data_IF_799452806613
#
_entry.id   IF_799452806613
#
_cell.length_a   1.000
_cell.length_b   1.000
_cell.length_c   1.000
_cell.angle_alpha   90.00
_cell.angle_beta   90.00
_cell.angle_gamma   90.00
#
_symmetry.space_group_name_H-M   'P 1'
#
loop_
_entity.id
_entity.type
_entity.pdbx_description
1 polymer ?
#
# COMPACT_ATOMS: atom_id res chain seq x y z
N UNK A 1 -3.63 -7.97 -33.43
CA UNK A 1 -3.37 -8.21 -32.25
C UNK A 1 -2.20 -7.87 -31.68
N UNK A 2 -1.71 -6.80 -30.69
CA UNK A 2 -0.93 -6.38 -30.02
C UNK A 2 -0.14 -7.92 -28.95
N UNK A 3 0.66 -8.48 -29.59
CA UNK A 3 1.25 -9.34 -28.69
C UNK A 3 1.90 -8.62 -27.66
N UNK A 4 1.57 -9.10 -25.96
CA UNK A 4 2.10 -8.48 -25.18
C UNK A 4 2.78 -9.40 -24.97
N UNK A 5 4.52 -8.56 -24.48
CA UNK A 5 5.43 -9.23 -23.54
C UNK A 5 5.38 -9.77 -22.29
N UNK A 6 5.11 -10.42 -22.20
CA UNK A 6 5.55 -11.55 -20.73
C UNK A 6 7.22 -11.79 -20.51
N UNK A 7 7.67 -10.72 -19.73
CA UNK A 7 8.83 -11.16 -18.99
C UNK A 7 8.85 -12.16 -17.54
N UNK A 8 9.60 -13.36 -18.03
CA UNK A 8 10.54 -14.20 -17.22
C UNK A 8 11.52 -13.90 -16.76
N UNK A 9 11.65 -14.70 -15.72
CA UNK A 9 12.68 -14.79 -14.84
C UNK A 9 12.61 -16.15 -14.60
N UNK A 10 13.60 -17.31 -14.64
CA UNK A 10 14.05 -18.07 -14.27
C UNK A 10 15.38 -18.35 -14.08
N UNK A 11 14.78 -19.04 -12.66
CA UNK A 11 16.15 -19.18 -11.60
C UNK A 11 16.20 -20.51 -11.38
N UNK A 12 17.12 -20.90 -12.40
CA UNK A 12 17.96 -22.21 -12.31
C UNK A 12 19.71 -22.59 -12.87
N UNK A 13 20.14 -23.39 -11.94
CA UNK A 13 21.61 -23.38 -12.37
C UNK A 13 21.26 -24.89 -13.58
N UNK A 14 20.85 -25.61 -13.30
CA UNK A 14 21.40 -26.72 -14.44
C UNK A 14 20.92 -26.27 -16.06
N UNK A 15 21.83 -25.71 -17.22
CA UNK A 15 21.58 -25.46 -18.31
C UNK A 15 20.61 -26.44 -18.88
N UNK A 16 20.52 -27.60 -18.63
CA UNK A 16 19.35 -28.73 -19.40
C UNK A 16 18.17 -27.90 -19.35
N UNK A 17 17.60 -27.82 -17.94
CA UNK A 17 16.21 -27.36 -17.62
C UNK A 17 15.99 -26.44 -18.47
N UNK A 18 17.26 -25.19 -18.36
CA UNK A 18 17.55 -24.00 -18.85
C UNK A 18 17.13 -23.81 -20.53
N UNK A 19 17.91 -25.01 -21.08
CA UNK A 19 17.61 -24.86 -22.38
C UNK A 19 15.91 -25.53 -23.14
N UNK A 20 15.49 -26.71 -21.93
CA UNK A 20 13.74 -26.94 -22.00
C UNK A 20 13.07 -25.99 -22.30
N UNK A 21 13.09 -25.10 -20.84
CA UNK A 21 12.58 -23.81 -20.69
C UNK A 21 12.55 -23.19 -21.83
N UNK A 22 13.54 -22.73 -22.43
CA UNK A 22 13.68 -21.78 -23.36
C UNK A 22 13.01 -22.26 -24.66
N UNK A 23 13.09 -23.62 -25.06
CA UNK A 23 12.26 -24.38 -25.87
C UNK A 23 10.81 -24.65 -26.11
N UNK A 24 11.01 -24.73 -24.71
CA UNK A 24 8.93 -24.83 -24.49
C UNK A 24 8.31 -23.68 -24.37
N UNK A 25 9.07 -22.26 -24.54
CA UNK A 25 8.69 -20.70 -24.47
C UNK A 25 8.65 -20.56 -26.14
N UNK A 26 9.58 -21.13 -26.88
CA UNK A 26 9.87 -20.73 -28.14
C UNK A 26 8.91 -20.96 -29.01
N UNK A 27 8.43 -20.41 -30.06
CA UNK A 27 7.50 -20.51 -31.38
C UNK A 27 6.05 -20.75 -30.91
N UNK A 28 5.85 -20.28 -29.95
CA UNK A 28 4.74 -20.53 -28.91
C UNK A 28 3.11 -19.17 -29.50
N UNK A 29 3.50 -18.73 -31.03
CA UNK A 29 2.67 -17.82 -31.45
C UNK A 29 1.65 -18.54 -32.23
N UNK A 30 1.20 -19.95 -32.48
CA UNK A 30 0.06 -20.23 -32.94
C UNK A 30 -0.48 -21.13 -31.84
N UNK A 31 -0.12 -21.39 -30.70
CA UNK A 31 -0.56 -22.30 -29.69
C UNK A 31 -1.79 -21.39 -28.98
N UNK A 32 -2.81 -21.78 -28.58
CA UNK A 32 -4.00 -20.96 -28.22
C UNK A 32 -3.97 -20.52 -26.86
N UNK A 33 -3.21 -21.53 -25.88
CA UNK A 33 -2.65 -21.09 -24.54
C UNK A 33 -2.06 -20.04 -24.67
N UNK A 34 -0.90 -19.36 -25.79
CA UNK A 34 0.04 -18.46 -25.98
C UNK A 34 -1.00 -17.25 -26.91
N UNK A 35 -2.02 -17.20 -27.04
CA UNK A 35 -2.36 -16.21 -27.57
C UNK A 35 -2.16 -15.06 -27.25
N UNK A 36 -1.75 -14.24 -27.66
CA UNK A 36 -1.35 -12.97 -27.30
C UNK A 36 -0.57 -12.46 -26.83
N UNK A 37 0.50 -13.48 -25.94
CA UNK A 37 1.32 -13.53 -25.38
C UNK A 37 2.73 -13.87 -26.13
N UNK A 38 3.89 -13.02 -26.02
CA UNK A 38 5.11 -13.39 -26.55
C UNK A 38 6.47 -13.15 -24.82
N UNK A 39 7.21 -14.03 -25.13
CA UNK A 39 8.07 -14.50 -23.80
C UNK A 39 9.40 -13.45 -24.01
N UNK A 40 9.78 -13.37 -23.36
CA UNK A 40 10.82 -12.96 -22.85
C UNK A 40 11.83 -13.78 -21.54
N UNK A 41 12.82 -14.21 -21.84
CA UNK A 41 13.10 -14.75 -20.57
C UNK A 41 14.40 -14.28 -20.40
N UNK A 42 14.87 -14.40 -19.26
CA UNK A 42 15.87 -13.55 -18.12
C UNK A 42 16.45 -14.81 -17.35
N UNK A 43 17.96 -15.30 -17.52
CA UNK A 43 17.92 -16.36 -17.09
C UNK A 43 19.28 -16.12 -15.83
N UNK A 44 19.19 -16.55 -14.33
CA UNK A 44 19.69 -16.66 -13.47
C UNK A 44 20.13 -18.05 -12.90
N UNK A 45 21.67 -18.22 -12.72
CA UNK A 45 21.85 -19.24 -12.40
C UNK A 45 22.05 -19.15 -10.97
N UNK A 46 21.55 -18.78 -9.99
CA UNK A 46 21.42 -18.76 -8.65
C UNK A 46 20.70 -17.91 -7.96
N UNK A 47 20.07 -18.49 -7.02
CA UNK A 47 19.19 -17.91 -6.17
C UNK A 47 19.91 -16.20 -5.98
N UNK A 48 20.93 -15.60 -5.60
CA UNK A 48 21.37 -14.81 -5.16
C UNK A 48 21.51 -13.77 -6.54
N UNK A 49 21.68 -14.03 -8.05
CA UNK A 49 21.41 -13.97 -8.71
C UNK A 49 20.08 -13.63 -9.55
N UNK A 50 18.85 -13.94 -8.75
CA UNK A 50 17.71 -13.78 -9.05
C UNK A 50 17.18 -12.49 -8.15
N UNK A 51 17.81 -12.71 -7.35
CA UNK A 51 17.34 -11.22 -6.24
C UNK A 51 18.05 -10.42 -6.14
N UNK A 52 19.36 -10.37 -7.14
CA UNK A 52 19.55 -8.97 -7.69
C UNK A 52 18.95 -8.60 -9.07
N UNK A 53 18.56 -8.90 -9.82
CA UNK A 53 17.57 -9.16 -11.02
C UNK A 53 16.46 -8.51 -10.33
N UNK A 54 15.85 -8.63 -9.26
CA UNK A 54 14.44 -8.41 -9.21
C UNK A 54 15.10 -7.42 -8.54
N UNK A 55 15.74 -6.45 -8.28
CA UNK A 55 16.02 -5.00 -8.12
C UNK A 55 16.13 -3.85 -8.84
N UNK A 56 16.62 -4.73 -10.36
CA UNK A 56 17.15 -3.79 -11.58
C UNK A 56 15.72 -3.49 -12.95
N UNK A 57 15.17 -5.19 -12.73
CA UNK A 57 14.62 -5.17 -13.33
C UNK A 57 13.13 -6.09 -13.43
N UNK A 58 11.98 -5.40 -13.99
CA UNK A 58 10.81 -5.72 -13.96
C UNK A 58 10.27 -7.04 -14.52
N UNK A 59 9.34 -8.57 -14.09
CA UNK A 59 9.26 -9.49 -14.48
C UNK A 59 7.70 -9.99 -14.24
N UNK A 60 7.11 -10.21 -14.93
CA UNK A 60 5.49 -10.62 -14.79
C UNK A 60 5.27 -11.86 -14.59
N UNK A 61 6.37 -12.92 -14.32
CA UNK A 61 6.29 -14.07 -13.54
C UNK A 61 7.79 -14.52 -13.43
N UNK A 62 8.08 -15.48 -12.13
CA UNK A 62 8.76 -15.94 -11.87
C UNK A 62 8.84 -17.61 -12.13
N UNK A 63 9.88 -18.40 -12.42
CA UNK A 63 10.19 -19.77 -12.46
C UNK A 63 11.41 -19.97 -11.72
N UNK A 64 11.22 -20.94 -10.55
CA UNK A 64 11.65 -20.91 -9.63
C UNK A 64 12.27 -22.34 -9.37
N UNK A 65 13.62 -22.83 -9.38
CA UNK A 65 14.02 -24.19 -8.86
C UNK A 65 13.96 -24.11 -7.61
N UNK A 66 13.59 -24.96 -6.83
CA UNK A 66 14.09 -25.76 -5.63
C UNK A 66 15.09 -26.47 -5.27
N UNK A 67 15.85 -26.87 -6.45
CA UNK A 67 17.58 -27.77 -6.20
C UNK A 67 18.18 -26.86 -6.39
N UNK A 68 18.57 -26.01 -6.30
CA UNK A 68 19.56 -24.69 -6.60
C UNK A 68 20.73 -25.08 -5.63
N UNK A 69 22.33 -25.23 -6.15
CA UNK A 69 22.84 -25.35 -5.24
C UNK A 69 23.31 -23.96 -4.09
N UNK A 70 22.96 -23.17 -4.62
CA UNK A 70 22.95 -21.89 -3.22
C UNK A 70 21.99 -21.84 -2.55
N UNK A 71 20.95 -22.56 -2.49
CA UNK A 71 19.69 -22.16 -1.87
C UNK A 71 18.79 -23.70 -2.08
N UNK A 72 18.15 -24.59 -0.28
CA UNK A 72 17.97 -25.81 -0.63
C UNK A 72 16.05 -25.03 -0.36
N UNK A 73 15.71 -26.09 -0.98
CA UNK A 73 14.14 -26.83 -0.84
C UNK A 73 13.50 -25.16 -0.85
N UNK A 74 12.41 -25.50 0.26
CA UNK A 74 11.90 -23.77 0.26
C UNK A 74 12.12 -22.04 0.45
N UNK A 75 13.42 -22.32 0.98
CA UNK A 75 14.01 -21.17 1.46
C UNK A 75 14.09 -19.82 0.01
N UNK A 76 14.17 -20.92 -0.64
CA UNK A 76 14.33 -19.54 -2.06
C UNK A 76 12.92 -18.96 -2.25
N UNK A 77 12.09 -19.99 -2.38
CA UNK A 77 10.65 -19.49 -2.19
C UNK A 77 10.40 -18.23 -1.00
N UNK A 78 10.44 -18.22 -0.03
CA UNK A 78 10.58 -17.61 0.96
C UNK A 78 11.37 -15.98 0.60
N UNK A 79 12.27 -16.49 0.94
CA UNK A 79 13.55 -15.21 -0.11
C UNK A 79 12.98 -13.99 -1.38
N UNK A 80 12.59 -15.03 -2.36
CA UNK A 80 11.94 -13.95 -3.82
C UNK A 80 10.78 -14.01 -2.98
N UNK A 81 9.45 -14.06 -2.43
CA UNK A 81 8.12 -13.53 -1.70
C UNK A 81 8.11 -12.57 -1.03
N UNK A 82 9.33 -12.58 -0.34
CA UNK A 82 9.76 -11.06 0.69
C UNK A 82 10.18 -9.84 -0.60
N UNK A 83 11.16 -10.08 -1.52
CA UNK A 83 11.12 -9.32 -2.13
C UNK A 83 10.29 -9.13 -3.32
N UNK A 84 9.49 -9.91 -4.01
CA UNK A 84 9.10 -9.57 -4.87
C UNK A 84 7.18 -10.20 -4.45
N UNK A 85 6.89 -9.53 -4.03
CA UNK A 85 5.07 -9.71 -3.02
C UNK A 85 4.29 -10.01 -4.24
N UNK A 86 4.30 -9.36 -5.57
CA UNK A 86 3.10 -9.07 -6.24
C UNK A 86 3.77 -9.64 -7.57
N UNK A 87 4.42 -10.42 -7.89
CA UNK A 87 5.15 -11.28 -8.85
C UNK A 87 4.70 -12.45 -8.99
N UNK A 88 3.85 -12.97 -9.41
CA UNK A 88 3.51 -14.95 -9.19
C UNK A 88 5.18 -15.56 -9.51
N UNK A 89 4.75 -16.31 -8.71
CA UNK A 89 5.62 -17.57 -8.62
C UNK A 89 5.55 -18.63 -8.66
N UNK A 90 6.11 -19.13 -9.47
CA UNK A 90 5.47 -21.02 -10.27
C UNK A 90 7.34 -21.85 -9.60
N UNK A 91 6.90 -22.54 -8.42
CA UNK A 91 7.84 -23.10 -8.30
C UNK A 91 8.16 -24.66 -9.45
N UNK A 92 9.24 -25.39 -9.40
CA UNK A 92 9.73 -26.43 -10.22
C UNK A 92 10.12 -27.25 -8.93
N UNK A 93 9.47 -28.67 -8.84
CA UNK A 93 10.14 -29.56 -8.34
C UNK A 93 10.22 -30.85 -8.51
N UNK A 94 10.51 -32.02 -7.93
CA UNK A 94 10.02 -33.24 -7.82
C UNK A 94 10.04 -33.84 -6.72
N UNK A 95 10.19 -33.43 -5.86
CA UNK A 95 10.07 -33.65 -4.22
C UNK A 95 8.66 -33.25 -4.05
N UNK A 96 7.66 -34.34 -3.83
CA UNK A 96 6.36 -34.54 -4.14
C UNK A 96 5.92 -34.49 -2.28
N UNK A 97 7.23 -34.33 -1.38
CA UNK A 97 6.76 -33.80 0.03
C UNK A 97 6.53 -32.67 0.07
N UNK A 98 7.31 -31.78 -0.61
CA UNK A 98 7.63 -30.13 -0.80
C UNK A 98 6.09 -29.24 -1.25
N UNK A 99 5.34 -30.54 -2.03
CA UNK A 99 4.36 -29.80 -2.81
C UNK A 99 3.26 -28.92 -1.92
N UNK A 100 3.17 -29.83 -0.80
CA UNK A 100 1.94 -28.52 0.11
C UNK A 100 2.86 -27.76 0.70
N UNK A 101 3.82 -27.57 1.00
CA UNK A 101 4.37 -26.78 1.58
C UNK A 101 4.86 -25.59 0.67
N UNK A 102 5.35 -26.06 -0.56
CA UNK A 102 5.58 -24.61 -1.39
C UNK A 102 3.69 -23.49 -1.48
N UNK A 103 3.22 -24.34 -1.70
CA UNK A 103 1.81 -23.26 -1.76
C UNK A 103 1.38 -22.83 -0.24
N UNK A 104 1.88 -23.47 0.55
CA UNK A 104 1.60 -22.17 2.02
C UNK A 104 2.77 -21.43 2.37
N UNK A 105 3.23 -21.23 1.71
CA UNK A 105 4.61 -20.17 1.35
C UNK A 105 4.36 -19.26 0.30
N UNK A 106 3.78 -19.65 0.00
CA UNK A 106 2.49 -18.16 -1.32
C UNK A 106 3.03 -18.82 -2.84
N UNK A 107 3.22 -19.98 -3.36
CA UNK A 107 3.72 -20.39 -4.57
C UNK A 107 2.28 -19.85 -5.63
N UNK A 108 2.35 -19.83 -6.54
CA UNK A 108 0.75 -19.35 -7.23
C UNK A 108 1.11 -20.62 -7.97
N UNK A 109 2.33 -21.18 -8.67
CA UNK A 109 2.17 -22.44 -9.43
C UNK A 109 3.05 -23.37 -9.05
N UNK A 110 2.92 -25.23 -9.48
CA UNK A 110 3.93 -25.89 -9.25
C UNK A 110 4.33 -27.01 -10.44
N UNK A 111 5.60 -26.98 -10.73
CA UNK A 111 5.50 -28.09 -12.12
C UNK A 111 6.51 -28.72 -11.48
N UNK A 112 6.36 -29.96 -11.64
CA UNK A 112 7.73 -31.30 -11.75
C UNK A 112 7.94 -31.32 -13.04
N UNK A 113 9.84 -31.69 -13.37
CA UNK A 113 10.52 -31.57 -14.18
C UNK A 113 10.13 -32.55 -15.06
N UNK A 114 9.43 -33.82 -14.45
CA UNK A 114 9.52 -35.43 -15.11
C UNK A 114 8.36 -35.30 -16.09
N UNK A 115 7.74 -34.39 -15.87
CA UNK A 115 5.85 -34.05 -17.17
C UNK A 115 5.84 -32.71 -17.46
N UNK A 116 6.96 -31.87 -17.42
CA UNK A 116 6.81 -30.64 -17.97
C UNK A 116 6.50 -30.87 -19.74
N UNK A 117 5.52 -30.01 -20.05
CA UNK A 117 5.29 -29.88 -21.49
C UNK A 117 4.83 -28.58 -21.85
N UNK A 118 4.41 -28.28 -22.87
CA UNK A 118 4.54 -26.60 -23.45
C UNK A 118 3.25 -25.97 -22.76
N UNK A 119 2.49 -27.15 -22.97
CA UNK A 119 0.99 -26.59 -22.89
C UNK A 119 0.50 -26.77 -21.35
N UNK A 120 1.29 -27.45 -20.36
CA UNK A 120 1.12 -27.31 -18.59
C UNK A 120 1.99 -26.03 -18.31
N UNK A 121 2.83 -25.70 -19.18
CA UNK A 121 4.08 -24.68 -18.68
C UNK A 121 3.34 -23.30 -19.29
N UNK A 122 2.31 -23.32 -20.24
CA UNK A 122 1.84 -22.32 -20.80
C UNK A 122 0.66 -21.83 -19.74
N UNK A 123 0.12 -22.56 -19.49
CA UNK A 123 -0.86 -22.92 -18.57
C UNK A 123 -0.71 -22.44 -17.37
N UNK A 124 0.13 -23.08 -16.71
CA UNK A 124 0.23 -22.39 -15.43
C UNK A 124 0.88 -20.94 -15.22
N UNK A 125 1.58 -20.37 -16.16
CA UNK A 125 2.31 -19.11 -16.60
C UNK A 125 1.10 -18.32 -16.71
N UNK A 126 0.04 -18.63 -17.75
CA UNK A 126 -1.03 -17.84 -17.47
C UNK A 126 -2.22 -17.53 -16.46
N UNK A 127 -2.14 -18.84 -15.82
CA UNK A 127 -3.19 -19.08 -14.52
C UNK A 127 -2.60 -18.06 -13.12
N UNK A 128 -1.20 -17.90 -13.21
CA UNK A 128 -0.82 -17.22 -12.55
C UNK A 128 -0.34 -15.69 -12.53
N UNK A 129 -0.78 -15.49 -14.03
CA UNK A 129 -1.01 -13.62 -14.35
C UNK A 129 -2.32 -13.82 -14.29
N UNK A 130 -2.89 -14.05 -15.26
CA UNK A 130 -4.17 -13.29 -14.46
C UNK A 130 -4.61 -13.65 -13.16
N UNK A 131 -4.49 -14.64 -12.33
CA UNK A 131 -4.67 -14.61 -11.13
C UNK A 131 -4.08 -13.38 -10.65
N UNK A 132 -2.98 -13.63 -10.55
CA UNK A 132 -2.37 -11.53 -10.38
C UNK A 132 -2.88 -10.09 -10.53
N UNK A 133 -3.56 -10.36 -11.87
CA UNK A 133 -4.14 -9.77 -12.52
C UNK A 133 -5.79 -9.43 -11.74
N UNK A 134 -6.59 -10.58 -11.40
CA UNK A 134 -7.59 -10.24 -10.47
C UNK A 134 -7.37 -9.77 -8.92
N UNK A 135 -6.77 -10.65 -8.19
CA UNK A 135 -6.13 -9.70 -7.20
C UNK A 135 -5.86 -8.44 -7.04
N UNK A 136 -4.95 -7.94 -8.54
CA UNK A 136 -4.81 -6.39 -8.04
C UNK A 136 -6.26 -5.78 -8.60
N UNK A 137 -7.17 -6.82 -9.44
CA UNK A 137 -8.00 -5.70 -9.87
C UNK A 137 -9.39 -5.45 -8.38
N UNK A 138 -9.08 -6.42 -7.24
CA UNK A 138 -10.41 -6.66 -6.09
C UNK A 138 -9.45 -5.62 -4.86
N UNK A 139 -8.04 -5.25 -5.28
CA UNK A 139 -7.03 -4.24 -4.32
C UNK A 139 -8.05 -3.07 -5.00
N UNK A 140 -7.62 -2.92 -5.99
CA UNK A 140 -8.06 -1.56 -6.81
C UNK A 140 -9.84 -1.07 -6.18
N UNK A 141 -10.69 -1.97 -6.58
CA UNK A 141 -12.15 -1.86 -6.30
C UNK A 141 -12.09 -1.44 -4.82
N UNK A 142 -11.62 -2.34 -3.93
CA UNK A 142 -12.08 -2.21 -2.51
C UNK A 142 -11.29 -1.03 -2.21
N UNK A 143 -10.08 -0.28 -2.79
CA UNK A 143 -9.41 0.87 -2.03
C UNK A 143 -10.43 2.11 -2.35
N UNK A 144 -10.81 1.71 -4.24
CA UNK A 144 -12.24 2.90 -4.78
C UNK A 144 -13.54 2.71 -3.76
N UNK A 145 -13.91 1.41 -3.22
CA UNK A 145 -14.88 1.50 -2.00
C UNK A 145 -14.66 2.02 -0.97
N UNK A 146 -13.71 1.95 -0.49
CA UNK A 146 -13.02 2.18 0.88
C UNK A 146 -12.82 4.32 0.57
N UNK A 147 -12.55 4.45 -0.58
CA UNK A 147 -12.29 5.78 -0.49
C UNK A 147 -13.82 6.32 -1.04
N UNK A 148 -14.45 5.48 -1.56
CA UNK A 148 -15.96 6.48 -1.96
C UNK A 148 -16.77 6.32 -0.66
N UNK A 149 -16.56 5.12 0.60
CA UNK A 149 -17.11 5.36 2.06
C UNK A 149 -16.92 6.54 2.63
N UNK A 150 -15.43 6.85 2.55
CA UNK A 150 -14.92 8.31 2.87
C UNK A 150 -15.52 9.35 2.69
N UNK A 151 -15.32 9.33 1.36
CA UNK A 151 -16.17 10.66 0.86
C UNK A 151 -17.52 10.68 0.91
N UNK A 152 -18.36 9.99 1.09
CA UNK A 152 -19.57 9.21 1.53
C UNK A 152 -19.87 9.46 3.11
N UNK A 153 -18.87 9.30 3.88
CA UNK A 153 -18.40 9.99 5.51
C UNK A 153 -18.68 11.23 5.29
N UNK A 154 -17.37 11.57 4.98
CA UNK A 154 -17.35 13.44 4.65
C UNK A 154 -18.78 14.34 4.07
N UNK A 155 -19.56 13.59 3.49
CA UNK A 155 -20.91 14.11 2.78
C UNK A 155 -21.61 13.58 3.63
N UNK A 156 -22.12 12.49 3.89
CA UNK A 156 -23.16 12.06 4.84
C UNK A 156 -22.92 12.90 6.36
N UNK A 157 -21.42 13.18 6.93
CA UNK A 157 -21.58 14.14 7.94
C UNK A 157 -22.63 15.41 7.33
N UNK A 158 -23.80 15.25 7.15
CA UNK A 158 -24.76 16.27 7.44
C UNK A 158 -25.84 16.52 8.66
N UNK A 159 -24.61 16.13 9.71
CA UNK A 159 -25.10 17.22 10.70
C UNK A 159 -24.88 18.60 10.30
N UNK A 160 -25.87 18.98 9.43
CA UNK A 160 -26.49 20.28 9.88
C UNK A 160 -26.87 21.04 10.86
N UNK A 161 -26.31 20.15 12.25
CA UNK A 161 -26.67 20.29 13.27
C UNK A 161 -25.74 21.52 14.19
N UNK A 162 -24.58 20.65 13.94
CA UNK A 162 -23.42 21.55 14.48
C UNK A 162 -22.72 22.67 13.92
N UNK A 163 -22.08 22.67 12.58
CA UNK A 163 -21.75 23.83 11.72
C UNK A 163 -22.22 24.94 11.71
N UNK A 164 -23.72 24.81 11.06
CA UNK A 164 -24.54 25.87 11.18
C UNK A 164 -24.84 26.19 12.13
N UNK A 165 -24.63 25.42 13.56
CA UNK A 165 -24.58 26.26 15.21
C UNK A 165 -23.42 27.65 15.22
N UNK A 166 -22.76 27.32 14.54
CA UNK A 166 -21.32 27.65 14.69
C UNK A 166 -21.47 28.77 13.42
N UNK A 167 -21.95 28.74 12.57
CA UNK A 167 -22.08 29.36 11.37
C UNK A 167 -20.15 29.76 10.65
N UNK A 168 -19.29 28.80 10.73
CA UNK A 168 -18.35 28.89 10.18
C UNK A 168 -17.78 27.68 9.08
N UNK A 169 -17.90 28.50 7.96
CA UNK A 169 -17.10 28.01 6.30
C UNK A 169 -16.06 27.16 6.69
N UNK A 170 -15.30 26.38 6.00
CA UNK A 170 -14.79 25.40 6.00
C UNK A 170 -13.24 25.77 5.78
N UNK A 171 -12.11 25.74 6.53
CA UNK A 171 -10.87 26.29 6.80
C UNK A 171 -10.55 26.90 5.03
N UNK A 172 -10.83 25.40 3.74
CA UNK A 172 -10.01 25.52 2.52
C UNK A 172 -10.74 26.88 1.86
N UNK A 173 -11.81 27.08 2.04
CA UNK A 173 -12.64 28.26 1.13
C UNK A 173 -12.44 29.30 2.39
N UNK A 174 -12.59 29.64 3.46
CA UNK A 174 -12.27 30.61 4.30
C UNK A 174 -10.93 31.36 4.33
N UNK A 175 -9.74 30.58 4.67
CA UNK A 175 -8.50 30.98 4.64
C UNK A 175 -7.83 30.04 4.09
N UNK A 176 -7.74 30.26 2.45
CA UNK A 176 -7.18 29.11 1.49
C UNK A 176 -5.96 29.39 1.70
N UNK A 177 -5.04 30.48 1.73
CA UNK A 177 -3.20 30.76 2.04
C UNK A 177 -2.75 29.74 3.11
N UNK A 178 -3.75 29.74 3.77
CA UNK A 178 -3.42 29.41 5.37
C UNK A 178 -3.15 27.82 5.27
N UNK A 179 -4.72 27.59 4.51
CA UNK A 179 -4.95 26.04 4.47
C UNK A 179 -3.58 25.15 3.43
N UNK A 180 -3.61 25.90 2.07
CA UNK A 180 -2.57 25.46 1.44
C UNK A 180 -1.19 25.45 2.11
N UNK A 181 -0.91 26.21 3.13
CA UNK A 181 0.54 26.30 4.12
C UNK A 181 0.37 25.01 5.17
N UNK A 182 -1.11 24.83 5.38
CA UNK A 182 -1.20 23.34 6.65
C UNK A 182 -0.97 22.33 5.48
N UNK A 183 -1.45 22.16 4.74
CA UNK A 183 -1.47 21.12 3.62
C UNK A 183 0.01 20.65 3.02
N UNK A 184 0.60 21.75 3.02
CA UNK A 184 1.95 21.55 2.46
C UNK A 184 2.81 20.70 3.75
N UNK A 185 2.85 21.39 5.26
CA UNK A 185 3.49 21.24 6.47
C UNK A 185 2.92 19.79 6.97
N UNK A 186 1.55 19.60 6.25
CA UNK A 186 0.73 17.90 6.37
C UNK A 186 2.00 16.96 5.72
N UNK A 187 1.65 17.24 4.54
CA UNK A 187 2.40 16.95 3.52
C UNK A 187 3.94 15.93 3.45
N UNK A 188 4.71 17.45 4.39
CA UNK A 188 6.17 16.77 5.21
C UNK A 188 6.70 15.91 5.82
N UNK A 189 5.20 16.25 6.87
CA UNK A 189 5.08 15.28 8.12
C UNK A 189 5.25 13.58 7.78
N UNK A 190 4.03 13.66 6.08
CA UNK A 190 3.80 12.56 5.66
C UNK A 190 4.90 11.74 5.50
N UNK A 191 5.74 12.35 4.45
CA UNK A 191 6.90 12.38 4.09
C UNK A 191 8.36 11.74 4.88
N UNK A 192 8.27 12.47 6.02
CA UNK A 192 9.24 11.79 7.41
C UNK A 192 8.61 10.97 8.12
N UNK A 193 7.21 10.55 8.13
CA UNK A 193 6.73 9.29 8.37
C UNK A 193 6.81 8.21 7.69
N UNK A 194 7.07 8.13 6.61
CA UNK A 194 7.51 7.50 5.47
C UNK A 194 9.19 6.51 5.90
N UNK A 195 10.13 7.95 5.95
CA UNK A 195 11.06 7.64 5.99
C UNK A 195 11.84 7.31 7.18
N UNK A 196 10.59 7.29 8.64
CA UNK A 196 10.82 6.69 9.72
C UNK A 196 11.13 5.62 9.82
N UNK A 197 9.97 5.19 8.74
CA UNK A 197 9.67 3.78 9.06
C UNK A 197 10.60 2.57 7.99
N UNK A 198 11.09 3.19 7.10
CA UNK A 198 12.00 2.70 6.39
C UNK A 198 13.71 2.85 7.32
N UNK A 199 13.96 4.07 7.98
CA UNK A 199 15.77 4.82 7.75
C UNK A 199 15.34 4.50 9.47
N UNK A 200 14.69 4.12 10.32
CA UNK A 200 14.33 4.44 11.69
C UNK A 200 14.85 5.41 12.59
N UNK A 201 15.09 6.61 12.10
CA UNK A 201 15.08 7.55 12.27
C UNK A 201 14.16 8.61 13.28
N UNK A 202 14.44 9.22 14.64
CA UNK A 202 13.43 9.65 14.98
C UNK A 202 13.07 11.42 14.35
N UNK A 203 12.30 11.74 13.95
CA UNK A 203 11.99 12.86 13.58
C UNK A 203 10.67 13.59 14.21
N UNK A 204 10.58 13.23 15.47
CA UNK A 204 9.66 14.03 16.59
C UNK A 204 8.26 14.17 15.69
N UNK A 205 7.73 13.46 14.85
CA UNK A 205 6.69 13.82 13.80
C UNK A 205 5.30 13.66 14.99
N UNK A 206 4.95 12.95 16.05
CA UNK A 206 4.24 13.37 17.31
C UNK A 206 3.92 15.02 17.63
N UNK A 207 5.32 15.72 18.21
CA UNK A 207 5.44 17.15 18.49
C UNK A 207 4.84 18.15 17.16
N UNK A 208 5.30 17.79 16.01
CA UNK A 208 5.24 18.36 14.68
C UNK A 208 3.17 18.14 14.67
N UNK A 209 2.69 17.46 14.95
CA UNK A 209 1.74 17.28 14.44
C UNK A 209 0.57 18.31 15.50
N UNK A 210 1.20 18.13 16.90
CA UNK A 210 0.67 18.60 17.62
C UNK A 210 0.71 20.24 17.83
N UNK A 211 1.70 20.47 16.79
CA UNK A 211 1.96 21.98 16.55
C UNK A 211 0.60 22.32 15.34
N UNK A 212 0.83 21.19 14.40
CA UNK A 212 -0.19 21.93 13.64
C UNK A 212 -1.70 21.54 13.89
N UNK A 213 -2.25 20.64 14.86
CA UNK A 213 -3.63 20.78 15.37
C UNK A 213 -3.57 21.74 16.60
N UNK A 214 -2.55 22.35 16.76
CA UNK A 214 -2.89 23.63 17.88
C UNK A 214 -2.86 24.90 16.77
N UNK A 215 -2.34 25.09 15.80
CA UNK A 215 -2.89 25.78 14.68
C UNK A 215 -4.06 25.63 14.14
N UNK A 216 -4.68 24.26 13.77
CA UNK A 216 -5.77 24.26 13.54
C UNK A 216 -6.61 24.64 14.50
N UNK A 217 -6.52 24.33 15.85
CA UNK A 217 -7.41 24.53 16.96
C UNK A 217 -7.72 25.77 17.04
N UNK A 218 -6.86 26.99 17.08
CA UNK A 218 -7.01 28.46 16.75
C UNK A 218 -7.80 29.11 16.00
N UNK A 219 -7.77 28.15 14.80
CA UNK A 219 -8.69 28.47 13.36
C UNK A 219 -10.17 27.74 13.56
N UNK A 220 -10.23 27.00 14.79
CA UNK A 220 -11.44 26.36 15.02
C UNK A 220 -11.81 25.66 13.72
N UNK A 221 -11.14 24.95 13.33
CA UNK A 221 -11.03 23.45 12.20
C UNK A 221 -11.92 22.82 13.26
N UNK A 222 -12.50 22.44 12.81
CA UNK A 222 -13.60 20.96 12.67
C UNK A 222 -13.16 19.75 12.34
N UNK A 223 -13.38 18.50 12.78
CA UNK A 223 -12.95 17.23 12.65
C UNK A 223 -13.20 17.44 10.73
N UNK A 224 -14.00 17.67 10.22
CA UNK A 224 -13.81 17.95 8.94
C UNK A 224 -12.57 18.38 8.13
N UNK A 225 -12.04 19.70 8.36
CA UNK A 225 -11.45 20.87 7.88
C UNK A 225 -9.89 19.52 8.15
N UNK A 226 -9.81 18.69 9.56
CA UNK A 226 -8.60 17.55 9.33
C UNK A 226 -8.51 16.65 8.17
N UNK A 227 -9.84 15.93 7.65
CA UNK A 227 -10.18 15.33 6.91
C UNK A 227 -9.98 15.97 5.41
N UNK A 228 -10.51 17.25 5.07
CA UNK A 228 -10.51 18.04 3.74
C UNK A 228 -8.64 18.22 4.01
N UNK A 229 -8.19 18.50 4.93
CA UNK A 229 -6.79 18.71 5.01
C UNK A 229 -5.70 17.02 4.26
N UNK A 230 -6.41 16.11 5.41
CA UNK A 230 -5.52 14.96 4.80
C UNK A 230 -5.71 14.28 3.27
N UNK A 231 -7.29 14.48 3.06
CA UNK A 231 -7.56 14.37 1.89
C UNK A 231 -7.03 15.20 -0.05
N UNK A 232 -6.50 16.24 0.20
CA UNK A 232 -6.03 17.14 -0.59
C UNK A 232 -4.72 16.91 -0.44
N UNK A 233 -4.00 16.59 0.39
CA UNK A 233 -2.65 16.27 0.82
C UNK A 233 -2.11 15.09 0.20
N UNK A 234 -3.17 13.94 0.30
CA UNK A 234 -2.83 12.66 -0.33
C UNK A 234 -3.27 12.77 -1.93
N UNK A 235 -4.01 13.53 -2.46
CA UNK A 235 -4.16 14.22 -3.92
C UNK A 235 -2.89 14.71 -4.70
N UNK A 236 -2.33 15.70 -3.44
CA UNK A 236 -1.09 15.87 -4.54
C UNK A 236 0.08 15.27 -4.32
N UNK A 237 0.41 14.14 -3.15
CA UNK A 237 1.46 13.61 -3.26
C UNK A 237 1.06 12.16 -4.40
N UNK A 238 0.30 12.02 -4.58
CA UNK A 238 -0.16 10.84 -5.76
C UNK A 238 0.07 11.11 -6.95
N UNK A 239 0.26 12.34 -7.44
CA UNK A 239 0.50 12.44 -8.97
C UNK A 239 1.52 12.57 -9.48
N UNK A 240 2.57 12.30 -8.53
CA UNK A 240 3.91 12.16 -9.00
C UNK A 240 4.69 10.65 -8.91
N UNK A 241 4.08 9.58 -8.09
CA UNK A 241 5.07 8.93 -7.24
C UNK A 241 4.00 7.36 -7.57
N UNK A 242 5.59 6.23 -7.76
CA UNK A 242 5.11 5.50 -7.83
C UNK A 242 3.65 4.51 -7.13
N UNK A 243 3.18 3.58 -7.54
CA UNK A 243 2.62 3.05 -7.25
C UNK A 243 2.75 2.11 -5.81
N UNK A 244 3.68 1.84 -5.62
CA UNK A 244 4.14 1.63 -4.14
C UNK A 244 4.19 2.46 -2.90
N UNK A 245 4.81 3.60 -3.26
CA UNK A 245 4.72 4.81 -2.41
C UNK A 245 3.68 5.38 -2.59
N UNK A 246 2.61 5.67 -3.08
CA UNK A 246 1.51 6.17 -3.10
C UNK A 246 0.65 5.10 -2.31
N UNK A 247 0.78 3.71 -1.89
CA UNK A 247 -0.01 2.46 -1.36
C UNK A 247 0.62 3.13 0.27
N UNK A 248 2.08 3.21 0.53
CA UNK A 248 2.72 3.60 1.56
C UNK A 248 2.16 4.66 1.81
N UNK A 249 2.20 6.05 1.44
CA UNK A 249 1.49 6.57 2.14
C UNK A 249 -0.15 7.13 2.68
N UNK A 250 -0.90 6.17 1.69
CA UNK A 250 -2.27 6.37 2.17
C UNK A 250 -2.37 5.12 3.16
N UNK A 251 -1.52 4.26 3.58
CA UNK A 251 -1.51 3.28 5.17
C UNK A 251 -0.99 4.26 5.94
N UNK A 252 -0.06 4.70 6.17
CA UNK A 252 0.94 6.04 7.22
C UNK A 252 -0.46 7.27 7.34
N UNK A 253 -0.77 7.60 6.22
CA UNK A 253 -1.47 8.59 6.34
C UNK A 253 -2.95 8.53 7.50
N UNK A 254 -3.47 7.07 7.22
CA UNK A 254 -4.74 6.55 7.83
C UNK A 254 -4.56 6.88 9.62
N UNK A 255 -2.89 6.77 10.12
CA UNK A 255 -2.56 7.00 11.65
C UNK A 255 -2.76 8.09 11.65
N UNK A 256 -1.77 8.95 10.79
CA UNK A 256 -1.05 10.04 11.45
C UNK A 256 -2.52 10.98 11.27
N UNK A 257 -3.68 11.12 10.61
CA UNK A 257 -4.91 11.56 10.30
C UNK A 257 -5.72 11.10 11.62
N UNK A 258 -5.61 10.21 12.34
CA UNK A 258 -6.43 10.07 13.44
C UNK A 258 -5.44 10.44 14.53
N UNK A 259 -4.02 10.37 14.97
CA UNK A 259 -3.43 11.61 15.65
C UNK A 259 -3.52 12.71 15.91
N UNK A 260 -3.44 13.18 14.68
CA UNK A 260 -4.07 15.07 14.44
C UNK A 260 -5.38 15.64 14.84
N UNK A 261 -6.54 14.19 14.74
CA UNK A 261 -7.63 14.24 15.03
C UNK A 261 -7.62 14.52 16.98
N UNK A 262 -6.92 13.49 17.26
CA UNK A 262 -6.58 12.94 18.80
C UNK A 262 -6.31 14.52 19.66
N UNK A 263 -4.98 15.34 18.57
CA UNK A 263 -4.33 16.30 19.45
C UNK A 263 -5.46 17.40 19.32
N UNK A 264 -5.80 17.60 18.13
CA UNK A 264 -7.17 18.98 17.87
C UNK A 264 -8.21 19.22 19.27
N UNK A 265 -8.90 17.64 19.18
CA UNK A 265 -9.59 17.34 20.71
C UNK A 265 -8.72 17.16 22.08
N UNK A 266 -7.35 17.42 22.36
CA UNK A 266 -7.10 17.62 23.61
C UNK A 266 -6.80 19.09 23.34
N UNK A 267 -6.62 19.94 22.28
CA UNK A 267 -6.46 21.27 22.37
C UNK A 267 -7.87 21.91 22.85
N UNK A 268 -9.13 21.42 21.99
CA UNK A 268 -10.71 21.83 22.74
C UNK A 268 -10.83 21.43 23.73
N UNK A 269 -10.68 20.31 24.75
CA UNK A 269 -10.93 20.08 25.23
C UNK A 269 -9.79 20.78 26.60
N UNK A 270 -8.27 21.68 26.30
CA UNK A 270 -7.92 22.40 27.12
C UNK A 270 -8.07 23.72 27.03
N UNK A 271 -8.81 24.22 26.38
CA UNK A 271 -9.10 25.80 26.11
C UNK A 271 -10.34 26.12 25.77
N UNK A 272 -11.60 24.82 25.66
CA UNK A 272 -12.84 25.36 25.13
C UNK A 272 -13.86 24.28 26.92
N UNK A 273 -13.68 23.57 26.80
CA UNK A 273 -14.68 22.62 27.90
C UNK A 273 -13.72 22.97 29.78
N UNK A 274 -12.69 23.58 29.53
CA UNK A 274 -12.18 23.99 30.97
C UNK A 274 -12.93 25.05 31.48
N UNK A 275 -14.42 25.79 30.97
CA UNK A 275 -14.79 27.21 31.45
C UNK A 275 -16.29 26.78 32.20
N UNK A 276 -16.79 25.99 31.91
CA UNK A 276 -17.96 25.56 32.76
C UNK A 276 -17.86 25.15 34.28
N UNK A 277 -17.34 25.04 34.25
CA UNK A 277 -16.63 25.01 36.06
C UNK A 277 -16.23 25.67 37.02
N UNK A 278 -16.67 27.14 36.80
CA UNK A 278 -16.22 28.12 37.67
C UNK A 278 -16.87 29.56 37.71
N UNK A 279 -17.95 29.16 37.41
CA UNK A 279 -18.71 29.93 37.45
C UNK A 279 -20.62 29.77 38.34
N UNK A 280 -20.12 28.68 39.26
CA UNK A 280 -21.93 28.65 40.31
C UNK A 280 -21.65 28.93 41.49
N UNK A 281 -20.82 29.82 41.79
CA UNK A 281 -20.69 29.65 43.39
C UNK A 281 -19.95 31.06 44.22
N UNK A 282 -21.16 31.70 43.62
CA UNK A 282 -20.80 33.33 44.01
C UNK A 282 -22.29 34.25 44.12
N UNK A 283 -23.37 34.11 44.46
CA UNK A 283 -24.65 34.57 44.87
C UNK A 283 -25.38 33.97 46.04
N UNK A 284 -24.85 34.05 47.07
CA UNK A 284 -26.12 33.52 48.21
C UNK A 284 -25.37 33.92 49.57
N UNK A 285 -25.10 35.33 49.54
CA UNK A 285 -25.43 36.00 51.20
C UNK A 285 -25.90 37.13 50.89
N UNK A 286 -27.22 37.75 51.32
CA UNK A 286 -27.65 39.15 51.66
C UNK A 286 -28.16 38.46 53.05
N UNK A 287 -27.34 38.98 54.31
CA UNK A 287 -27.88 38.62 55.34
C UNK A 287 -28.96 39.44 55.48
N UNK A 288 -30.44 38.98 55.88
CA UNK A 288 -31.60 39.25 56.87
C UNK A 288 -31.29 40.27 58.16
N UNK A 289 -32.16 41.61 58.05
CA UNK A 289 -31.53 42.17 59.33
C UNK A 289 -32.97 43.25 59.61
N UNK A 290 -33.37 43.91 60.54
CA UNK A 290 -33.79 42.85 61.67
C UNK A 290 -35.10 43.06 61.55
#
# INVERSE_FOLDING_TARGET
MSSNLCRVLVIEDEPAKVRLIQRLLSDVEDNSLAQGLSFSLTIAESLKEGLEKLTTDNFDVILLDLTLSDSQGVKGLSAIREQAHRIPIIVQTDDDNLAIQVFQLGADGYLQTNYLDTNLLLYQIRLAIEKQHYIAKLEAEKQQQEFEVLEKLIQSSGTTITARMFGSQPLKESVPDIFAQMSQSYGELLHLALEQQIYKVDHNISGRLRTLADKLGFLKASPRDVIDLHTTTLKEKNKDVTLAKAEAYVSEGRLMVLELMGYLVSFYRKYYIGLSTFNLTSNSDQPKSP
#
